data_IF_270341711474
#
_entry.id   IF_270341711474
#
_cell.length_a   1.000
_cell.length_b   1.000
_cell.length_c   1.000
_cell.angle_alpha   90.00
_cell.angle_beta   90.00
_cell.angle_gamma   90.00
#
_symmetry.space_group_name_H-M   'P 1'
#
loop_
_entity.id
_entity.type
_entity.pdbx_description
1 polymer ?
#
# COMPACT_ATOMS: atom_id res chain seq x y z
N UNK A 1 -26.55 4.98 -4.99
CA UNK A 1 -26.30 6.84 -5.38
C UNK A 1 -24.32 6.89 -4.95
N UNK A 2 -24.52 7.22 -6.09
CA UNK A 2 -22.90 7.92 -5.41
C UNK A 2 -23.42 9.22 -5.59
N UNK A 3 -22.99 9.98 -4.57
CA UNK A 3 -23.28 11.79 -4.34
C UNK A 3 -22.49 12.41 -5.40
N UNK A 4 -23.08 12.53 -6.09
CA UNK A 4 -23.05 13.94 -7.15
C UNK A 4 -22.90 15.65 -6.82
N UNK A 5 -21.55 15.88 -6.42
CA UNK A 5 -22.32 17.74 -6.00
C UNK A 5 -22.62 18.23 -7.30
N UNK A 6 -23.84 18.57 -7.41
CA UNK A 6 -24.25 19.66 -8.68
C UNK A 6 -23.96 20.42 -8.52
N UNK A 7 -23.29 21.39 -7.09
CA UNK A 7 -22.42 22.84 -7.18
C UNK A 7 -21.09 22.78 -7.11
N UNK A 8 -20.78 22.90 -8.19
CA UNK A 8 -19.51 23.51 -8.85
C UNK A 8 -18.87 24.82 -9.69
N UNK A 9 -17.90 25.29 -8.87
CA UNK A 9 -17.53 26.24 -10.20
C UNK A 9 -17.51 26.13 -11.44
N UNK A 10 -18.03 26.87 -12.56
CA UNK A 10 -17.71 26.76 -13.30
C UNK A 10 -18.79 26.18 -14.65
N UNK A 11 -20.12 25.69 -13.65
CA UNK A 11 -20.94 24.79 -14.15
C UNK A 11 -20.44 23.22 -14.12
N UNK A 12 -19.59 23.20 -13.36
CA UNK A 12 -18.84 21.70 -13.96
C UNK A 12 -19.69 20.59 -12.45
N UNK A 13 -20.50 19.53 -12.99
CA UNK A 13 -20.57 18.76 -11.46
C UNK A 13 -19.10 17.94 -11.10
N UNK A 14 -18.80 17.69 -9.77
CA UNK A 14 -17.86 17.67 -9.37
C UNK A 14 -18.16 15.92 -8.77
N UNK A 15 -17.45 15.05 -9.34
CA UNK A 15 -17.49 13.31 -9.36
C UNK A 15 -15.89 13.45 -7.89
N UNK A 16 -16.59 13.63 -6.79
CA UNK A 16 -15.17 13.91 -5.46
C UNK A 16 -15.18 12.33 -5.24
N UNK A 17 -16.19 11.61 -4.82
CA UNK A 17 -15.60 10.02 -4.04
C UNK A 17 -15.80 9.18 -4.79
N UNK A 18 -16.88 9.00 -5.86
CA UNK A 18 -16.98 8.19 -6.90
C UNK A 18 -15.66 7.39 -7.32
N UNK A 19 -14.90 8.08 -7.54
CA UNK A 19 -13.56 7.52 -8.18
C UNK A 19 -11.86 7.29 -7.59
N UNK A 20 -12.40 7.60 -6.29
CA UNK A 20 -11.13 7.79 -5.10
C UNK A 20 -10.90 6.40 -4.08
N UNK A 21 -11.77 5.51 -4.39
CA UNK A 21 -11.93 4.29 -3.23
C UNK A 21 -12.79 4.72 -2.47
N UNK A 22 -14.18 4.50 -2.46
CA UNK A 22 -15.38 5.00 -1.58
C UNK A 22 -15.37 4.45 0.15
N UNK A 23 -15.00 3.55 -0.23
CA UNK A 23 -14.66 2.57 1.40
C UNK A 23 -13.96 3.25 2.01
N UNK A 24 -12.35 3.53 1.35
CA UNK A 24 -12.02 4.83 2.76
C UNK A 24 -12.33 5.83 2.94
N UNK A 25 -12.96 6.71 2.38
CA UNK A 25 -14.11 7.73 2.18
C UNK A 25 -14.84 7.92 3.13
N UNK A 26 -15.75 6.42 3.20
CA UNK A 26 -16.78 6.02 4.30
C UNK A 26 -15.78 5.68 5.31
N UNK A 27 -14.78 5.25 5.52
CA UNK A 27 -14.26 5.25 6.76
C UNK A 27 -13.62 6.21 7.48
N UNK A 28 -13.02 7.13 6.36
CA UNK A 28 -12.57 8.93 7.09
C UNK A 28 -14.17 9.17 7.73
N UNK A 29 -14.95 9.50 6.68
CA UNK A 29 -16.23 10.06 7.37
C UNK A 29 -16.54 9.35 8.29
N UNK A 30 -16.87 8.14 9.12
CA UNK A 30 -17.30 7.18 9.65
C UNK A 30 -16.38 7.94 11.44
N UNK A 31 -14.90 7.91 10.59
CA UNK A 31 -13.60 8.83 12.12
C UNK A 31 -14.36 9.73 12.15
N UNK A 32 -14.40 11.03 11.41
CA UNK A 32 -14.90 12.59 11.70
C UNK A 32 -16.39 12.12 12.44
N UNK A 33 -17.15 11.84 12.11
CA UNK A 33 -18.48 11.30 12.99
C UNK A 33 -18.07 11.24 14.47
N UNK A 34 -17.19 9.88 14.56
CA UNK A 34 -17.07 9.67 15.74
C UNK A 34 -16.41 10.52 16.69
N UNK A 35 -15.31 10.82 16.27
CA UNK A 35 -14.59 12.09 16.86
C UNK A 35 -15.46 13.51 17.10
N UNK A 36 -16.32 13.75 16.12
CA UNK A 36 -17.16 14.83 16.95
C UNK A 36 -16.73 16.09 16.13
N UNK A 37 -15.06 16.10 16.39
CA UNK A 37 -14.16 17.89 15.55
C UNK A 37 -13.11 17.13 14.89
N UNK A 38 -13.03 18.20 14.38
CA UNK A 38 -11.45 18.35 13.05
C UNK A 38 -10.63 17.82 14.28
N UNK A 39 -9.88 18.15 14.94
CA UNK A 39 -9.24 18.55 15.93
C UNK A 39 -8.89 16.53 16.53
N UNK A 40 -9.83 16.00 17.64
CA UNK A 40 -10.35 15.30 17.00
C UNK A 40 -10.31 14.15 16.33
N UNK A 41 -10.45 14.28 15.10
CA UNK A 41 -10.22 13.28 14.12
C UNK A 41 -8.92 12.92 13.92
N UNK A 42 -8.22 14.32 13.59
CA UNK A 42 -6.71 13.82 13.47
C UNK A 42 -6.08 13.39 14.29
N UNK A 43 -6.34 13.54 15.55
CA UNK A 43 -5.43 12.71 17.14
C UNK A 43 -5.86 11.03 16.31
N UNK A 44 -7.27 10.90 16.36
CA UNK A 44 -7.69 9.82 15.95
C UNK A 44 -7.37 8.81 14.67
N UNK A 45 -7.71 9.41 13.84
CA UNK A 45 -6.88 9.35 12.45
C UNK A 45 -5.25 8.82 12.47
N UNK A 46 -4.19 9.85 13.15
CA UNK A 46 -3.10 9.70 13.65
C UNK A 46 -2.99 8.08 14.35
N UNK A 47 -3.73 7.77 15.64
CA UNK A 47 -3.79 6.97 16.56
C UNK A 47 -3.72 5.48 15.54
N UNK A 48 -4.76 5.47 14.72
CA UNK A 48 -5.00 4.64 13.98
C UNK A 48 -4.41 4.13 13.17
N UNK A 49 -3.80 5.31 12.00
CA UNK A 49 -2.61 5.03 11.28
C UNK A 49 -1.31 4.66 12.04
N UNK A 50 -1.04 4.88 12.87
CA UNK A 50 0.28 4.51 13.77
C UNK A 50 0.08 3.23 14.25
N UNK A 51 -1.36 2.64 14.86
CA UNK A 51 -1.58 1.26 15.19
C UNK A 51 -1.31 0.06 13.88
N UNK A 52 -2.05 0.59 12.63
CA UNK A 52 -1.87 -0.11 11.88
C UNK A 52 -0.46 -0.20 11.11
N UNK A 53 0.30 1.26 10.91
CA UNK A 53 1.81 0.41 10.67
C UNK A 53 2.36 -0.11 11.11
N UNK A 54 2.40 -0.12 12.97
CA UNK A 54 3.27 -0.92 13.74
C UNK A 54 2.23 -2.53 13.33
N UNK A 55 1.58 -3.09 13.65
CA UNK A 55 0.64 -4.25 13.46
C UNK A 55 0.57 -4.75 12.21
N UNK A 56 0.63 -3.88 11.20
CA UNK A 56 1.31 -4.78 9.70
C UNK A 56 2.20 -5.34 9.49
N UNK A 57 3.29 -4.47 10.02
CA UNK A 57 4.88 -4.72 10.19
C UNK A 57 5.50 -5.87 10.91
N UNK A 58 4.64 -5.82 12.14
CA UNK A 58 5.01 -6.84 13.18
C UNK A 58 4.43 -8.33 12.71
N UNK A 59 2.99 -8.05 12.14
CA UNK A 59 3.09 -9.51 11.46
C UNK A 59 3.75 -10.23 10.13
N UNK A 60 3.87 -9.04 9.47
CA UNK A 60 5.18 -9.57 8.18
C UNK A 60 6.38 -9.80 8.62
N UNK A 61 6.78 -9.49 9.80
CA UNK A 61 8.25 -9.78 10.47
C UNK A 61 7.97 -11.35 11.42
N UNK A 62 6.29 -11.31 11.79
CA UNK A 62 6.24 -12.98 12.72
C UNK A 62 6.37 -13.80 11.51
N UNK A 63 5.72 -13.35 10.31
CA UNK A 63 5.18 -14.02 9.15
C UNK A 63 6.84 -14.97 8.82
N UNK A 64 7.85 -14.35 8.60
CA UNK A 64 9.06 -14.46 8.03
C UNK A 64 9.82 -15.48 8.98
N UNK A 65 9.17 -15.37 10.11
CA UNK A 65 9.90 -15.76 11.49
C UNK A 65 11.45 -15.24 11.84
N UNK A 66 11.09 -13.76 12.28
CA UNK A 66 12.28 -12.68 12.83
C UNK A 66 11.97 -12.66 14.48
N UNK A 67 12.98 -12.77 14.72
CA UNK A 67 13.28 -12.53 16.52
C UNK A 67 12.15 -11.67 17.18
N UNK A 68 11.53 -11.94 18.16
CA UNK A 68 10.18 -10.90 19.22
C UNK A 68 10.98 -9.86 19.19
N UNK A 69 11.73 -9.60 19.49
CA UNK A 69 12.23 -7.98 20.17
C UNK A 69 12.82 -7.42 18.72
N UNK A 70 13.09 -8.08 17.94
CA UNK A 70 13.33 -7.64 15.92
C UNK A 70 11.91 -6.62 15.80
N UNK A 71 11.35 -7.31 15.79
CA UNK A 71 10.04 -7.03 15.27
C UNK A 71 9.28 -6.71 15.53
N UNK A 72 9.24 -6.14 17.03
CA UNK A 72 8.74 -5.18 18.10
C UNK A 72 9.32 -4.06 17.56
N UNK A 73 10.88 -3.96 17.85
CA UNK A 73 11.65 -3.22 17.75
C UNK A 73 11.31 -2.20 15.99
N UNK A 74 11.85 -3.27 14.80
CA UNK A 74 11.53 -2.68 13.72
C UNK A 74 10.39 -1.78 13.35
N UNK A 75 9.21 -2.67 13.77
CA UNK A 75 7.58 -2.41 13.50
C UNK A 75 7.20 -0.80 14.36
N UNK A 76 8.32 -0.54 15.70
CA UNK A 76 7.75 0.50 16.39
C UNK A 76 8.70 1.87 15.83
N UNK A 77 9.91 1.12 14.97
CA UNK A 77 10.78 2.41 14.37
C UNK A 77 9.80 2.71 13.15
N UNK A 78 9.33 1.55 12.17
CA UNK A 78 8.79 1.81 10.68
C UNK A 78 7.57 2.85 11.15
N UNK A 79 6.53 3.19 12.05
CA UNK A 79 5.93 4.24 12.40
C UNK A 79 6.43 5.71 12.55
N UNK A 80 7.95 5.47 12.79
CA UNK A 80 8.34 6.86 12.50
C UNK A 80 9.01 7.10 11.35
N UNK A 81 8.68 6.48 10.02
CA UNK A 81 9.30 6.81 9.02
C UNK A 81 8.66 8.30 8.34
N UNK A 82 9.06 9.03 7.10
CA UNK A 82 8.49 10.15 7.12
C UNK A 82 7.36 9.24 6.08
N UNK A 83 7.42 8.12 5.50
CA UNK A 83 6.36 7.70 4.34
C UNK A 83 5.27 7.39 5.81
N UNK A 84 5.11 7.00 6.62
CA UNK A 84 4.07 7.13 7.62
C UNK A 84 3.48 7.94 7.69
N UNK A 85 4.65 9.28 8.38
CA UNK A 85 4.18 10.63 9.06
C UNK A 85 3.62 11.35 8.04
N UNK A 86 3.87 10.84 6.80
CA UNK A 86 3.16 12.36 5.72
C UNK A 86 1.72 12.36 5.71
N UNK A 87 0.85 11.63 6.59
CA UNK A 87 -0.24 11.70 6.84
C UNK A 87 -0.45 13.07 8.19
N UNK A 88 0.42 12.84 8.95
CA UNK A 88 0.55 13.85 9.83
C UNK A 88 1.03 15.14 9.67
N UNK A 89 1.91 15.25 8.67
CA UNK A 89 2.24 16.48 8.33
C UNK A 89 1.59 17.38 7.25
N UNK A 90 0.87 16.48 6.32
CA UNK A 90 0.28 16.84 5.00
C UNK A 90 -0.86 16.05 4.68
N UNK A 91 -1.71 15.08 4.96
CA UNK A 91 -3.01 14.76 5.12
C UNK A 91 -2.62 14.11 4.14
N UNK A 92 -1.15 13.41 3.71
CA UNK A 92 -1.28 12.28 2.39
C UNK A 92 -1.56 10.85 1.92
N UNK A 93 -2.82 10.41 1.59
CA UNK A 93 -3.28 9.18 1.50
C UNK A 93 -2.38 8.19 1.15
N UNK A 94 -1.25 8.79 0.51
CA UNK A 94 -0.11 7.27 0.25
C UNK A 94 0.14 6.84 2.03
N UNK A 95 -0.18 7.40 2.61
CA UNK A 95 0.74 7.12 3.97
C UNK A 95 -0.88 5.53 4.92
N UNK A 96 -1.44 6.04 4.56
CA UNK A 96 -2.31 4.37 4.79
C UNK A 96 -2.33 3.50 3.73
N UNK A 97 -1.62 3.42 2.81
CA UNK A 97 -1.23 2.56 1.50
C UNK A 97 0.54 1.92 2.04
N UNK A 98 0.63 2.51 2.75
CA UNK A 98 2.80 2.47 3.17
C UNK A 98 2.34 1.87 4.89
N UNK A 99 1.08 2.29 5.37
CA UNK A 99 0.79 1.78 6.90
C UNK A 99 0.45 0.25 6.55
N UNK A 100 0.00 -0.25 5.72
CA UNK A 100 -1.03 -1.31 5.53
C UNK A 100 -0.12 -2.24 4.41
N UNK A 101 0.64 -1.79 3.27
CA UNK A 101 1.67 -2.21 2.95
C UNK A 101 2.40 -3.72 3.43
N UNK A 102 2.86 -3.51 4.71
CA UNK A 102 3.63 -5.01 4.73
C UNK A 102 2.87 -6.27 5.16
N UNK A 103 1.53 -5.82 5.94
CA UNK A 103 0.71 -6.90 6.05
C UNK A 103 0.15 -7.47 4.16
N UNK A 104 0.23 -6.69 3.39
CA UNK A 104 -0.32 -6.72 1.95
C UNK A 104 1.11 -7.90 1.40
N UNK A 105 2.21 -7.80 2.10
CA UNK A 105 3.33 -8.93 1.80
C UNK A 105 3.26 -10.00 1.84
N UNK A 106 2.11 -10.03 3.03
CA UNK A 106 2.16 -11.72 3.44
C UNK A 106 1.59 -13.11 2.19
N UNK A 107 0.81 -12.82 1.43
CA UNK A 107 0.49 -13.65 0.49
C UNK A 107 1.60 -14.07 -0.52
N UNK A 108 2.28 -13.29 -0.49
CA UNK A 108 4.02 -13.76 -1.05
C UNK A 108 4.56 -14.25 -0.69
N UNK A 109 4.72 -13.88 0.81
CA UNK A 109 5.73 -14.44 1.88
C UNK A 109 5.23 -16.04 1.64
N UNK A 110 3.80 -16.25 2.11
CA UNK A 110 3.49 -17.54 2.15
C UNK A 110 3.62 -18.71 0.67
N UNK A 111 3.20 -18.10 -0.56
CA UNK A 111 3.26 -18.70 -1.67
C UNK A 111 5.18 -19.35 -2.01
N UNK A 112 6.05 -18.10 -1.10
CA UNK A 112 7.46 -18.57 -1.74
C UNK A 112 7.82 -19.24 -0.59
N UNK A 113 6.77 -19.99 0.62
CA UNK A 113 7.30 -21.17 1.75
C UNK A 113 6.56 -22.41 1.49
N UNK A 114 5.36 -22.37 0.80
CA UNK A 114 4.78 -23.29 1.02
C UNK A 114 4.25 -23.66 -0.37
N UNK A 115 4.85 -23.26 -1.86
CA UNK A 115 4.51 -23.23 -3.39
C UNK A 115 3.39 -22.86 -3.79
N UNK A 116 1.87 -22.94 -2.95
CA UNK A 116 0.70 -22.58 -2.93
C UNK A 116 0.45 -20.59 -3.07
N UNK A 117 -0.34 -20.40 -4.00
CA UNK A 117 -1.27 -19.26 -3.83
C UNK A 117 -1.93 -19.11 -3.05
N UNK A 118 -1.57 -18.50 -2.31
CA UNK A 118 -2.78 -17.98 -1.44
C UNK A 118 -3.98 -16.88 -2.16
N UNK A 119 -5.14 -17.55 -3.11
CA UNK A 119 -5.36 -17.07 -3.93
C UNK A 119 -6.33 -15.94 -3.10
N UNK A 120 -7.74 -16.32 -2.33
CA UNK A 120 -8.18 -15.04 -1.68
C UNK A 120 -7.48 -13.85 -0.88
N UNK A 121 -6.40 -14.63 -0.59
CA UNK A 121 -5.46 -13.32 0.71
C UNK A 121 -4.43 -12.48 -0.47
N UNK A 122 -4.36 -13.12 -1.70
CA UNK A 122 -3.64 -12.54 -2.77
C UNK A 122 -4.29 -11.49 -3.31
N UNK A 123 -5.69 -11.79 -3.48
CA UNK A 123 -7.11 -10.61 -4.22
C UNK A 123 -7.03 -9.89 -3.49
N UNK A 124 -7.36 -10.23 -2.14
CA UNK A 124 -7.74 -8.99 -0.92
C UNK A 124 -6.82 -8.11 -0.84
N UNK A 125 -5.37 -8.14 -0.52
CA UNK A 125 -4.22 -7.27 -0.68
C UNK A 125 -4.18 -6.37 -1.63
N UNK A 126 -4.36 -6.95 -2.66
CA UNK A 126 -4.47 -5.99 -3.79
C UNK A 126 -5.85 -5.12 -4.02
N UNK A 127 -6.90 -5.86 -3.76
CA UNK A 127 -7.87 -5.02 -3.68
C UNK A 127 -8.25 -4.09 -2.66
N UNK A 128 -8.15 -4.00 -1.34
CA UNK A 128 -7.53 -3.68 -0.41
C UNK A 128 -6.69 -2.33 -0.57
N UNK A 129 -5.91 -2.72 -1.09
CA UNK A 129 -4.71 -1.90 -1.68
C UNK A 129 -5.28 -0.74 -2.66
N UNK A 130 -5.76 -1.22 -3.50
CA UNK A 130 -6.30 -0.53 -4.83
C UNK A 130 -7.59 0.52 -4.20
N UNK A 131 -8.45 0.22 -2.77
CA UNK A 131 -9.55 1.22 -2.31
C UNK A 131 -8.84 1.77 -1.52
N UNK A 132 -7.51 1.54 -0.93
CA UNK A 132 -6.69 2.73 -0.01
C UNK A 132 -6.16 3.70 -1.37
N UNK A 133 -5.56 3.95 -1.78
CA UNK A 133 -4.38 4.03 -2.59
C UNK A 133 -3.78 3.42 -4.11
N UNK A 134 -4.31 4.10 -5.56
CA UNK A 134 -4.06 3.15 -6.53
C UNK A 134 -2.51 3.01 -6.87
N UNK A 135 -1.54 3.97 -6.78
CA UNK A 135 -0.08 4.18 -7.03
C UNK A 135 0.40 3.23 -6.30
N UNK A 136 0.00 3.25 -4.91
CA UNK A 136 0.37 1.93 -3.29
C UNK A 136 -0.14 0.35 -3.71
N UNK A 137 -0.99 0.38 -4.62
CA UNK A 137 -1.70 -0.95 -4.93
C UNK A 137 -0.88 -1.31 -6.39
N UNK A 138 -0.08 -0.48 -7.55
CA UNK A 138 0.83 -0.60 -8.71
C UNK A 138 1.88 -1.10 -8.03
N UNK A 139 2.78 -0.65 -6.79
CA UNK A 139 3.65 -0.88 -6.59
C UNK A 139 3.73 -2.06 -5.80
N UNK A 140 2.26 -2.33 -5.00
CA UNK A 140 2.55 -3.79 -4.83
C UNK A 140 2.11 -4.99 -5.75
N UNK A 141 1.36 -4.37 -6.96
CA UNK A 141 1.66 -5.62 -8.01
C UNK A 141 3.08 -5.38 -8.60
N UNK A 142 3.58 -5.01 -8.65
CA UNK A 142 5.01 -4.56 -9.18
C UNK A 142 6.16 -5.61 -8.07
N UNK A 143 6.04 -5.50 -6.67
CA UNK A 143 6.51 -6.40 -6.06
C UNK A 143 5.90 -7.69 -5.79
N UNK A 144 4.54 -7.99 -5.75
CA UNK A 144 4.48 -9.07 -6.52
C UNK A 144 5.02 -9.84 -7.79
N UNK A 145 4.88 -9.19 -8.89
CA UNK A 145 4.94 -9.75 -10.21
C UNK A 145 6.77 -10.38 -9.92
N UNK A 146 7.72 -9.44 -9.15
CA UNK A 146 8.89 -10.00 -8.65
C UNK A 146 8.87 -11.70 -7.75
N UNK A 147 8.42 -11.00 -6.82
CA UNK A 147 7.94 -12.46 -6.09
C UNK A 147 7.75 -13.47 -6.48
N UNK A 148 6.11 -13.39 -6.85
CA UNK A 148 5.84 -14.60 -7.57
C UNK A 148 6.41 -14.96 -9.20
N UNK A 149 7.71 -14.17 -9.72
CA UNK A 149 7.94 -14.58 -10.70
C UNK A 149 9.25 -15.80 -9.89
N UNK A 150 10.17 -15.60 -9.13
CA UNK A 150 10.76 -16.24 -8.31
C UNK A 150 10.29 -17.36 -7.65
N UNK A 151 9.11 -17.54 -7.09
CA UNK A 151 8.64 -18.88 -6.73
C UNK A 151 7.56 -19.40 -7.69
N UNK A 152 7.74 -19.00 -8.92
CA UNK A 152 7.35 -19.66 -10.30
C UNK A 152 8.34 -20.51 -10.87
N UNK A 153 9.08 -19.79 -11.05
CA UNK A 153 10.88 -20.25 -11.33
C UNK A 153 11.15 -21.63 -10.43
N UNK A 154 10.85 -21.40 -9.24
CA UNK A 154 11.02 -22.64 -8.27
C UNK A 154 9.73 -23.57 -8.60
N UNK A 155 8.88 -23.39 -8.96
CA UNK A 155 7.81 -24.27 -8.67
C UNK A 155 8.11 -25.42 -10.00
N UNK A 156 7.81 -26.63 -9.45
CA UNK A 156 7.48 -27.96 -9.97
C UNK A 156 6.33 -27.94 -11.04
N UNK A 157 5.24 -27.21 -10.74
CA UNK A 157 3.90 -27.13 -11.24
C UNK A 157 3.73 -25.94 -11.59
N UNK A 158 4.24 -25.36 -12.58
CA UNK A 158 3.47 -23.89 -12.90
C UNK A 158 2.48 -23.77 -13.56
N UNK A 159 2.03 -24.50 -13.95
CA UNK A 159 0.82 -24.38 -14.83
C UNK A 159 -0.33 -24.01 -13.60
N UNK A 160 -0.62 -24.76 -12.12
CA UNK A 160 -1.60 -24.58 -11.08
C UNK A 160 -1.27 -23.57 -10.57
N UNK A 161 0.54 -22.87 -10.22
CA UNK A 161 0.42 -21.55 -10.11
C UNK A 161 0.23 -20.74 -10.69
N UNK A 162 -0.27 -20.65 -12.17
CA UNK A 162 -0.50 -19.51 -13.18
C UNK A 162 -1.92 -19.43 -12.83
N UNK A 163 -2.84 -20.75 -12.92
CA UNK A 163 -4.25 -21.17 -12.76
C UNK A 163 -4.46 -20.21 -11.48
N UNK A 164 -4.14 -20.51 -10.26
CA UNK A 164 -4.09 -19.51 -9.17
C UNK A 164 -4.16 -18.46 -8.94
N UNK A 165 -2.78 -17.50 -9.79
CA UNK A 165 -2.57 -16.02 -10.70
C UNK A 165 -4.06 -15.91 -10.86
N UNK A 166 -4.56 -16.29 -11.71
CA UNK A 166 -5.39 -15.75 -12.93
C UNK A 166 -6.74 -15.94 -12.21
N UNK A 167 -7.09 -16.83 -11.25
CA UNK A 167 -8.17 -16.77 -10.65
C UNK A 167 -8.13 -15.68 -9.25
N UNK A 168 -7.33 -15.20 -9.31
CA UNK A 168 -6.87 -14.15 -7.65
C UNK A 168 -7.13 -12.58 -8.49
N UNK A 169 -6.67 -12.69 -9.75
CA UNK A 169 -6.88 -11.94 -10.63
C UNK A 169 -8.27 -11.53 -10.73
N UNK A 170 -9.05 -12.41 -11.15
CA UNK A 170 -10.38 -12.33 -11.37
C UNK A 170 -11.21 -11.94 -10.03
N UNK A 171 -10.91 -12.71 -8.90
CA UNK A 171 -11.76 -12.55 -7.55
C UNK A 171 -11.21 -10.60 -7.36
N UNK A 172 -10.03 -10.44 -7.59
CA UNK A 172 -9.59 -8.75 -7.32
C UNK A 172 -10.64 -8.11 -8.33
N UNK A 173 -11.04 -8.55 -9.19
CA UNK A 173 -11.38 -7.80 -10.36
C UNK A 173 -12.75 -7.47 -9.97
N UNK A 174 -13.57 -8.50 -9.22
CA UNK A 174 -15.00 -8.50 -8.67
C UNK A 174 -14.75 -7.93 -7.10
N UNK A 175 -13.91 -7.58 -6.34
CA UNK A 175 -13.96 -7.35 -5.13
C UNK A 175 -13.32 -5.16 -5.56
N UNK A 176 -12.97 -5.31 -6.91
CA UNK A 176 -12.96 -4.06 -6.99
C UNK A 176 -13.75 -3.18 -8.18
N UNK A 177 -15.39 -3.79 -8.27
CA UNK A 177 -16.42 -3.50 -9.15
C UNK A 177 -16.64 -1.95 -8.89
N UNK A 178 -16.47 -1.75 -7.87
CA UNK A 178 -17.15 -0.69 -6.91
C UNK A 178 -16.08 0.79 -6.86
N UNK A 179 -15.05 1.19 -7.70
CA UNK A 179 -14.11 1.40 -8.07
C UNK A 179 -13.63 1.65 -10.10
N UNK A 180 -13.55 0.12 -10.39
CA UNK A 180 -13.58 0.62 -11.75
C UNK A 180 -14.63 0.79 -12.85
N UNK A 181 -15.73 -0.11 -12.33
CA UNK A 181 -17.16 0.01 -13.14
C UNK A 181 -18.01 1.47 -13.33
N UNK A 182 -17.85 2.45 -12.52
CA UNK A 182 -17.78 3.79 -11.91
C UNK A 182 -16.84 4.69 -13.04
N UNK A 183 -15.41 4.62 -13.26
CA UNK A 183 -14.53 4.59 -13.71
C UNK A 183 -14.96 4.82 -15.63
N UNK A 184 -15.22 3.58 -15.92
CA UNK A 184 -15.85 3.12 -17.42
C UNK A 184 -16.95 4.07 -17.54
N UNK A 185 -18.04 3.84 -16.68
CA UNK A 185 -19.63 4.66 -17.03
C UNK A 185 -19.07 5.80 -17.07
N UNK A 186 -18.26 6.08 -16.17
CA UNK A 186 -18.11 8.17 -16.11
C UNK A 186 -17.51 8.36 -17.45
N UNK A 187 -16.11 7.42 -17.59
CA UNK A 187 -15.61 7.92 -18.86
C UNK A 187 -16.17 7.69 -20.43
N UNK A 188 -17.09 6.73 -20.14
CA UNK A 188 -18.12 7.13 -21.45
C UNK A 188 -19.02 7.58 -21.46
N UNK A 189 -19.44 8.33 -21.01
CA UNK A 189 -20.90 9.14 -20.87
C UNK A 189 -20.70 10.54 -20.34
N UNK A 190 -19.22 10.91 -19.99
CA UNK A 190 -18.97 12.28 -19.73
C UNK A 190 -17.42 12.83 -20.66
N UNK A 191 -17.58 13.93 -20.74
CA UNK A 191 -15.96 14.59 -21.20
C UNK A 191 -15.31 14.53 -19.82
N UNK A 192 -14.38 14.32 -19.43
CA UNK A 192 -13.64 14.23 -18.62
C UNK A 192 -12.75 15.54 -18.39
N UNK A 193 -12.76 16.49 -17.93
CA UNK A 193 -11.73 17.63 -17.61
C UNK A 193 -10.43 17.52 -17.65
N UNK A 194 -9.41 17.06 -18.15
CA UNK A 194 -8.07 16.64 -18.24
C UNK A 194 -7.99 17.62 -16.97
N UNK A 195 -6.77 16.84 -16.20
CA UNK A 195 -6.06 17.19 -14.65
C UNK A 195 -5.27 18.34 -15.48
N UNK A 196 -5.23 19.91 -14.54
CA UNK A 196 -4.39 20.76 -14.57
C UNK A 196 -2.91 20.58 -14.98
N UNK A 197 -2.29 20.71 -15.65
CA UNK A 197 -0.84 20.96 -15.86
C UNK A 197 -0.20 21.74 -14.69
N UNK A 198 0.23 20.97 -13.48
CA UNK A 198 0.75 21.79 -12.26
C UNK A 198 2.29 22.38 -12.75
N UNK A 199 2.64 23.52 -13.19
CA UNK A 199 3.85 24.15 -13.66
C UNK A 199 4.62 23.92 -12.73
N UNK A 200 4.37 24.29 -11.11
CA UNK A 200 5.39 24.13 -10.19
C UNK A 200 5.01 22.97 -9.42
N UNK A 201 4.93 22.03 -10.39
CA UNK A 201 5.00 20.44 -9.77
C UNK A 201 6.38 20.07 -9.25
N UNK A 202 7.51 20.72 -9.67
CA UNK A 202 9.02 20.57 -8.65
C UNK A 202 8.77 20.85 -6.68
N UNK A 203 7.95 22.05 -6.74
CA UNK A 203 7.83 21.92 -5.40
C UNK A 203 7.08 20.87 -4.78
N UNK A 204 6.51 20.23 -4.91
CA UNK A 204 5.81 19.14 -4.19
C UNK A 204 6.65 17.94 -4.64
N UNK A 205 7.64 17.99 -5.54
CA UNK A 205 8.69 16.69 -5.39
C UNK A 205 9.60 16.91 -4.58
N UNK A 206 10.47 15.37 -4.45
CA UNK A 206 11.81 15.50 -3.68
C UNK A 206 12.52 16.39 -4.61
N UNK A 207 12.74 17.60 -4.10
CA UNK A 207 13.86 18.51 -4.40
C UNK A 207 15.01 18.31 -3.49
N UNK A 208 16.38 18.93 -3.95
CA UNK A 208 17.56 18.81 -2.92
C UNK A 208 16.61 19.47 -1.50
N UNK A 209 16.05 20.04 -1.23
CA UNK A 209 15.64 20.97 0.26
C UNK A 209 14.62 19.70 0.73
N UNK A 210 14.30 18.56 0.32
CA UNK A 210 13.03 17.73 0.55
C UNK A 210 14.06 16.39 0.84
N UNK A 211 15.45 16.24 0.01
CA UNK A 211 15.62 14.78 0.12
C UNK A 211 15.89 14.79 1.15
N UNK A 212 15.68 15.17 2.62
CA UNK A 212 16.01 14.61 3.83
C UNK A 212 14.70 13.38 4.45
N UNK A 213 13.31 13.90 3.41
CA UNK A 213 12.39 12.89 3.73
C UNK A 213 12.36 11.45 3.10
N UNK A 214 13.64 10.78 2.45
CA UNK A 214 14.00 9.82 2.49
C UNK A 214 14.49 9.33 3.18
N UNK A 215 15.65 9.77 3.60
CA UNK A 215 16.57 9.52 4.65
C UNK A 215 16.11 9.42 6.46
N UNK A 216 14.90 10.40 6.72
CA UNK A 216 14.15 10.41 8.16
C UNK A 216 13.29 9.42 8.77
N UNK A 217 13.84 8.69 10.05
CA UNK A 217 14.28 9.22 11.00
C UNK A 217 16.04 8.98 10.21
N UNK A 218 16.99 9.91 10.39
CA UNK A 218 18.54 9.71 10.37
C UNK A 218 18.69 8.63 10.69
N UNK A 219 18.67 7.73 11.37
CA UNK A 219 19.12 6.01 11.76
C UNK A 219 18.48 5.35 10.71
N UNK A 220 17.66 5.59 9.76
CA UNK A 220 17.07 4.83 8.70
C UNK A 220 17.94 4.40 7.56
N UNK A 221 18.86 5.18 6.82
CA UNK A 221 19.60 4.72 6.29
C UNK A 221 21.43 3.70 6.93
N UNK A 222 21.72 3.89 8.40
CA UNK A 222 22.42 3.00 8.83
C UNK A 222 21.67 1.75 9.30
N UNK A 223 20.61 1.94 9.90
CA UNK A 223 19.72 0.61 9.52
C UNK A 223 19.53 -0.35 8.35
N UNK A 224 19.50 0.38 7.31
CA UNK A 224 19.44 0.06 5.73
C UNK A 224 20.85 -0.80 5.23
N UNK A 225 21.83 0.20 5.75
CA UNK A 225 23.13 -0.12 5.11
C UNK A 225 23.71 -0.74 6.07
N UNK A 226 23.92 -1.35 7.23
CA UNK A 226 23.80 -2.41 8.14
C UNK A 226 23.04 -3.49 7.55
N UNK A 227 21.74 -3.96 7.38
CA UNK A 227 20.98 -4.82 6.89
C UNK A 227 21.77 -5.65 5.88
N UNK A 228 22.02 -4.37 4.90
CA UNK A 228 22.35 -4.93 3.53
C UNK A 228 24.08 -5.44 3.73
N UNK A 229 24.48 -5.08 4.66
CA UNK A 229 25.90 -5.51 4.76
C UNK A 229 25.86 -7.10 5.26
N UNK A 230 25.32 -7.47 6.44
CA UNK A 230 25.26 -8.37 7.04
C UNK A 230 24.59 -9.22 5.93
N UNK A 231 23.48 -8.91 4.95
CA UNK A 231 22.54 -9.90 3.48
C UNK A 231 23.44 -10.09 3.10
N UNK A 232 24.38 -9.14 2.21
CA UNK A 232 25.66 -9.87 1.72
C UNK A 232 26.83 -10.81 2.22
N UNK A 233 27.22 -10.49 3.39
CA UNK A 233 27.89 -11.19 4.28
C UNK A 233 27.88 -12.46 4.28
N UNK A 234 25.95 -12.73 4.43
CA UNK A 234 25.34 -14.28 5.00
C UNK A 234 25.10 -15.00 3.43
N UNK A 235 24.86 -14.24 2.42
CA UNK A 235 24.57 -14.63 0.96
C UNK A 235 24.35 -16.41 0.93
N UNK A 236 25.17 -17.27 1.07
CA UNK A 236 25.49 -18.23 1.10
C UNK A 236 24.50 -19.08 2.19
N UNK A 237 24.55 -18.74 3.52
CA UNK A 237 23.84 -19.33 4.27
C UNK A 237 22.18 -18.84 4.77
N UNK A 238 21.75 -18.36 3.65
CA UNK A 238 20.53 -17.24 3.92
C UNK A 238 19.69 -18.17 3.27
N UNK A 239 18.04 -18.27 3.71
CA UNK A 239 17.33 -18.64 3.19
C UNK A 239 17.14 -18.49 1.53
N UNK A 240 15.82 -19.29 0.85
CA UNK A 240 15.58 -19.79 -0.74
C UNK A 240 14.83 -18.25 -0.84
N UNK A 241 13.95 -17.82 0.37
CA UNK A 241 13.41 -16.63 0.23
C UNK A 241 13.79 -15.21 -0.02
N UNK A 242 15.20 -15.21 1.09
CA UNK A 242 15.93 -14.61 1.04
C UNK A 242 17.04 -13.99 0.06
N UNK A 243 17.75 -15.17 -0.57
CA UNK A 243 18.16 -15.22 -1.91
C UNK A 243 17.57 -15.17 -3.24
N UNK A 244 16.30 -14.68 -3.09
CA UNK A 244 15.43 -14.46 -4.22
C UNK A 244 15.16 -12.97 -4.50
N UNK A 245 15.32 -12.26 -3.21
CA UNK A 245 15.01 -10.91 -3.38
C UNK A 245 16.36 -9.97 -3.45
N UNK A 246 17.48 -10.73 -3.43
CA UNK A 246 18.90 -10.30 -3.71
C UNK A 246 19.64 -10.92 -4.71
#
# INVERSE_FOLDING_TARGET
SYIMSLHGYQQSGRIVNALYGPYLAYLQGALLLLAGTWYRYQLLSNLLLGVLSATSLYFLMREVKVRYFLSVGLSMFFVTTYSVQYWWVAQGFSSWGVALFPLCLIPAVRFLKTGKVPIFLMAGAVGLMLQIHMLSALFLILAYAILFSIGWLKSQDKWNVMKDILFSVGVFLILTVNIWLPLLYVNATNELAAPFINKKFIQSTVTWSKAYFLYFPYSLPIIFATSLYFMLKKWKKQSVILRGLT
#
